data_IF_556840375147
#
_entry.id   IF_556840375147
#
_cell.length_a   1.000
_cell.length_b   1.000
_cell.length_c   1.000
_cell.angle_alpha   90.00
_cell.angle_beta   90.00
_cell.angle_gamma   90.00
#
_symmetry.space_group_name_H-M   'P 1'
#
loop_
_entity.id
_entity.type
_entity.pdbx_description
1 polymer ?
#
# COMPACT_ATOMS: atom_id res chain seq x y z
N UNK A 1 -24.50 -14.61 -0.05
CA UNK A 1 -25.29 -13.59 0.96
C UNK A 1 -23.75 -13.27 2.21
N UNK A 2 -23.50 -11.74 2.30
CA UNK A 2 -22.54 -11.34 3.17
C UNK A 2 -21.37 -10.71 2.78
N UNK A 3 -21.10 -10.58 1.06
CA UNK A 3 -20.23 -9.31 0.35
C UNK A 3 -21.02 -8.84 -0.08
N UNK A 4 -19.91 -7.63 -0.42
CA UNK A 4 -20.13 -6.57 -0.97
C UNK A 4 -19.25 -6.04 -1.62
N UNK A 5 -19.82 -4.82 -2.71
CA UNK A 5 -18.73 -4.22 -2.91
C UNK A 5 -18.28 -2.82 -2.67
N UNK A 6 -17.20 -2.07 -2.48
CA UNK A 6 -16.63 -0.89 -2.24
C UNK A 6 -16.24 0.18 -3.05
N UNK A 7 -16.72 0.97 -3.68
CA UNK A 7 -16.28 1.97 -4.44
C UNK A 7 -15.56 3.15 -3.76
N UNK A 8 -14.42 3.31 -4.01
CA UNK A 8 -13.21 3.86 -4.21
C UNK A 8 -12.60 4.92 -4.96
N UNK A 9 -12.51 5.98 -4.83
CA UNK A 9 -12.01 7.04 -5.93
C UNK A 9 -11.04 6.56 -7.31
N UNK A 10 -10.28 5.54 -6.37
CA UNK A 10 -9.28 4.84 -7.86
C UNK A 10 -9.42 3.74 -7.71
N UNK A 11 -10.30 2.52 -7.10
CA UNK A 11 -10.50 1.48 -7.26
C UNK A 11 -11.44 0.69 -6.33
N UNK A 12 -11.66 -0.86 -6.94
CA UNK A 12 -13.12 -1.09 -6.80
C UNK A 12 -12.68 -2.20 -5.81
N UNK A 13 -12.90 -2.74 -4.60
CA UNK A 13 -12.93 -3.79 -3.68
C UNK A 13 -14.35 -4.71 -3.20
N UNK A 14 -14.13 -5.81 -3.59
CA UNK A 14 -14.68 -6.93 -3.18
C UNK A 14 -14.89 -7.40 -1.59
N UNK A 15 -15.43 -7.17 -1.11
CA UNK A 15 -15.55 -7.85 0.24
C UNK A 15 -15.82 -8.99 0.81
N UNK A 16 -15.37 -9.96 1.06
CA UNK A 16 -16.44 -11.92 1.15
C UNK A 16 -16.07 -11.98 2.50
N UNK A 17 -15.42 -11.67 3.54
CA UNK A 17 -15.07 -11.84 4.63
C UNK A 17 -16.45 -11.99 5.37
N UNK A 18 -17.66 -11.59 5.48
CA UNK A 18 -18.93 -12.06 5.75
C UNK A 18 -19.59 -13.56 4.92
N UNK A 19 -19.23 -13.24 4.42
CA UNK A 19 -19.71 -14.68 3.37
C UNK A 19 -19.04 -15.89 3.95
N UNK A 20 -20.01 -17.17 3.82
CA UNK A 20 -19.57 -18.55 3.89
C UNK A 20 -17.59 -19.00 3.55
N UNK A 21 -17.23 -19.20 4.50
CA UNK A 21 -15.48 -18.94 4.60
C UNK A 21 -15.04 -19.57 3.10
N UNK A 22 -15.68 -21.24 2.78
CA UNK A 22 -15.10 -22.00 2.03
C UNK A 22 -15.77 -21.22 0.68
N UNK A 23 -17.20 -20.85 0.78
CA UNK A 23 -17.57 -20.55 -0.24
C UNK A 23 -17.25 -19.68 -0.94
N UNK A 24 -16.57 -18.34 -0.49
CA UNK A 24 -15.79 -17.17 -0.39
C UNK A 24 -14.50 -17.56 -0.71
N UNK A 25 -14.06 -17.80 -0.58
CA UNK A 25 -12.41 -18.36 -0.90
C UNK A 25 -12.37 -19.11 -2.86
N UNK A 26 -13.41 -20.35 -2.60
CA UNK A 26 -13.84 -20.32 -4.28
C UNK A 26 -14.08 -19.03 -5.09
N UNK A 27 -14.80 -18.33 -4.89
CA UNK A 27 -15.71 -17.55 -5.21
C UNK A 27 -14.49 -16.36 -5.83
N UNK A 28 -13.44 -16.09 -4.61
CA UNK A 28 -12.29 -14.98 -4.70
C UNK A 28 -11.31 -15.83 -6.05
N UNK A 29 -11.15 -16.81 -5.87
CA UNK A 29 -9.88 -17.50 -7.09
C UNK A 29 -10.87 -17.05 -8.24
N UNK A 30 -12.07 -17.44 -8.73
CA UNK A 30 -12.27 -17.75 -9.71
C UNK A 30 -12.70 -15.72 -10.36
N UNK A 31 -13.49 -15.35 -9.35
CA UNK A 31 -13.44 -13.48 -9.71
C UNK A 31 -12.24 -13.23 -10.18
N UNK A 32 -10.77 -13.48 -9.69
CA UNK A 32 -9.39 -13.36 -9.83
C UNK A 32 -9.14 -13.78 -11.07
N UNK A 33 -9.45 -14.80 -11.39
CA UNK A 33 -9.05 -15.42 -12.58
C UNK A 33 -9.67 -14.94 -13.94
N UNK A 34 -10.72 -14.57 -13.84
CA UNK A 34 -11.59 -13.86 -14.45
C UNK A 34 -11.47 -12.33 -15.20
N UNK A 35 -11.14 -11.78 -13.72
CA UNK A 35 -10.41 -10.22 -13.99
C UNK A 35 -9.07 -10.48 -14.38
N UNK A 36 -8.73 -11.21 -14.06
CA UNK A 36 -7.23 -10.96 -14.29
C UNK A 36 -6.66 -10.83 -16.21
N UNK A 37 -7.85 -12.06 -16.44
CA UNK A 37 -8.14 -11.92 -18.08
C UNK A 37 -8.66 -10.93 -18.89
N UNK A 38 -9.97 -10.00 -18.15
CA UNK A 38 -10.31 -9.16 -19.00
C UNK A 38 -9.58 -7.83 -18.70
N UNK A 39 -9.00 -7.86 -17.49
CA UNK A 39 -8.03 -6.36 -17.22
C UNK A 39 -6.39 -6.50 -18.01
N UNK A 40 -5.91 -7.94 -18.34
CA UNK A 40 -4.70 -7.95 -18.92
C UNK A 40 -4.14 -6.97 -20.17
N UNK A 41 -5.17 -6.13 -20.65
CA UNK A 41 -4.72 -4.85 -21.24
C UNK A 41 -5.05 -4.03 -21.32
N UNK A 42 -5.51 -3.30 -19.63
CA UNK A 42 -6.30 -1.97 -19.23
C UNK A 42 -5.62 -1.46 -18.44
N UNK A 43 -4.36 -1.27 -18.15
CA UNK A 43 -3.69 -0.92 -16.92
C UNK A 43 -4.10 -0.84 -15.43
N UNK A 44 -5.08 -2.10 -15.62
CA UNK A 44 -5.43 -2.54 -14.22
C UNK A 44 -4.73 -3.30 -13.45
N UNK A 45 -4.95 -3.95 -12.33
CA UNK A 45 -4.10 -4.70 -11.14
C UNK A 45 -5.24 -5.38 -10.44
N UNK A 46 -4.97 -6.56 -10.63
CA UNK A 46 -5.98 -7.44 -9.67
C UNK A 46 -5.49 -8.13 -8.40
N UNK A 47 -5.46 -7.48 -7.70
CA UNK A 47 -4.83 -7.90 -6.01
C UNK A 47 -5.82 -8.69 -5.24
N UNK A 48 -5.34 -9.84 -4.52
CA UNK A 48 -5.91 -10.55 -3.47
C UNK A 48 -5.07 -10.31 -2.26
N UNK A 49 -6.53 -9.58 -1.31
CA UNK A 49 -6.25 -9.21 -0.04
C UNK A 49 -6.62 -9.99 0.89
N UNK A 50 -6.48 -9.63 2.45
CA UNK A 50 -7.22 -10.27 3.60
C UNK A 50 -8.33 -10.50 3.78
N UNK A 51 -9.38 -10.93 2.98
CA UNK A 51 -11.05 -11.45 2.66
C UNK A 51 -11.56 -10.64 1.42
N UNK A 52 -10.88 -9.43 0.95
CA UNK A 52 -10.74 -8.98 -0.16
C UNK A 52 -10.26 -9.34 -1.54
N UNK A 53 -11.13 -8.84 -2.55
CA UNK A 53 -10.20 -8.79 -3.84
C UNK A 53 -10.49 -7.26 -4.68
N UNK A 54 -9.18 -6.59 -4.95
CA UNK A 54 -9.14 -5.34 -5.30
C UNK A 54 -8.81 -4.74 -6.76
N UNK A 55 -9.74 -4.48 -7.54
CA UNK A 55 -9.00 -3.86 -9.01
C UNK A 55 -8.78 -2.23 -8.30
N UNK A 56 -7.94 -1.92 -9.02
CA UNK A 56 -7.22 -0.41 -8.96
C UNK A 56 -6.18 -0.16 -10.36
N UNK A 57 -6.10 1.07 -10.94
CA UNK A 57 -4.91 1.41 -11.72
C UNK A 57 -3.79 0.91 -11.14
N UNK A 58 -2.88 0.16 -12.44
CA UNK A 58 -1.26 -0.15 -11.92
C UNK A 58 -0.70 1.17 -12.38
N UNK A 59 -0.82 2.60 -12.63
CA UNK A 59 -0.93 3.35 -12.44
C UNK A 59 -0.55 4.56 -11.13
N UNK A 60 -1.65 3.96 -10.30
CA UNK A 60 -1.88 4.93 -8.94
C UNK A 60 -1.12 4.01 -8.00
N UNK A 61 0.12 4.41 -7.21
CA UNK A 61 0.56 3.95 -6.54
C UNK A 61 1.15 4.86 -5.35
N UNK A 62 1.81 4.69 -3.84
CA UNK A 62 2.35 5.64 -3.32
C UNK A 62 3.09 5.89 -3.48
N UNK A 63 4.09 5.58 -4.26
CA UNK A 63 5.38 6.04 -5.04
C UNK A 63 5.44 7.34 -5.92
N UNK A 64 4.25 7.47 -6.66
CA UNK A 64 4.10 7.97 -7.66
C UNK A 64 3.28 9.17 -7.19
N UNK A 65 2.03 8.87 -6.07
CA UNK A 65 2.07 10.05 -5.13
C UNK A 65 2.72 11.06 -4.24
N UNK A 66 3.85 10.06 -3.64
CA UNK A 66 5.06 10.58 -3.07
C UNK A 66 6.18 11.33 -3.74
N UNK A 67 5.93 11.21 -5.20
CA UNK A 67 7.00 11.70 -5.74
C UNK A 67 6.52 13.26 -6.47
N UNK A 68 5.01 12.96 -6.60
CA UNK A 68 3.99 14.35 -7.12
C UNK A 68 4.05 15.30 -6.26
N UNK A 69 4.92 14.93 -4.56
CA UNK A 69 4.93 16.33 -3.51
C UNK A 69 6.76 16.34 -3.72
N UNK A 70 7.43 15.60 -3.56
CA UNK A 70 8.79 15.80 -3.56
C UNK A 70 9.35 16.71 -4.92
N UNK A 71 8.59 16.18 -5.93
CA UNK A 71 8.84 17.70 -7.26
C UNK A 71 8.35 18.90 -7.06
N UNK A 72 7.60 19.37 -5.65
CA UNK A 72 7.36 20.48 -6.04
C UNK A 72 7.85 21.58 -5.60
N UNK A 73 8.75 21.60 -5.03
CA UNK A 73 10.66 22.19 -4.36
C UNK A 73 11.77 21.40 -3.91
N UNK A 74 12.34 22.29 -3.28
CA UNK A 74 13.88 21.31 -3.22
C UNK A 74 13.54 21.29 -1.52
N UNK A 75 13.13 20.02 -0.62
CA UNK A 75 13.00 19.98 0.76
C UNK A 75 14.02 19.88 1.26
N UNK A 76 14.83 20.26 2.17
CA UNK A 76 15.98 20.62 3.18
C UNK A 76 15.77 18.91 4.03
N UNK A 77 14.88 18.04 4.30
CA UNK A 77 14.61 17.19 4.72
C UNK A 77 13.16 16.08 4.00
N UNK A 78 13.71 15.27 3.83
CA UNK A 78 12.09 13.91 3.42
C UNK A 78 12.47 12.96 4.55
N UNK A 79 11.37 12.41 5.04
CA UNK A 79 11.58 11.32 6.07
C UNK A 79 9.76 10.50 5.46
N UNK A 80 9.69 9.44 4.67
CA UNK A 80 8.93 8.18 4.54
C UNK A 80 8.81 6.61 5.74
N UNK A 81 7.60 7.11 6.23
CA UNK A 81 7.77 5.40 6.75
C UNK A 81 6.53 4.48 6.83
N UNK A 82 6.61 3.20 6.64
CA UNK A 82 5.08 2.86 6.22
C UNK A 82 5.40 1.45 6.69
N UNK A 83 4.47 0.60 6.82
CA UNK A 83 4.34 -0.95 7.31
C UNK A 83 4.04 -2.00 6.45
N UNK A 84 3.27 -1.83 5.46
CA UNK A 84 2.88 -2.53 4.42
C UNK A 84 3.84 -2.60 3.05
N UNK A 85 3.50 -3.52 2.48
CA UNK A 85 4.02 -4.05 1.10
C UNK A 85 3.33 -2.83 0.00
N UNK A 86 2.24 -2.13 0.17
CA UNK A 86 2.35 -0.47 -0.84
C UNK A 86 3.13 0.24 -0.15
N UNK A 87 3.97 0.61 1.05
CA UNK A 87 4.73 1.45 0.89
C UNK A 87 6.39 0.79 0.41
N UNK A 88 6.23 0.02 -0.37
CA UNK A 88 8.04 -0.18 -0.82
C UNK A 88 8.03 0.76 -2.38
N UNK A 89 6.39 0.75 -2.94
CA UNK A 89 6.49 1.89 -3.86
C UNK A 89 6.87 3.30 -3.70
N UNK A 90 6.69 2.84 -2.58
CA UNK A 90 7.35 4.97 -2.26
C UNK A 90 8.49 5.09 -1.38
N UNK A 91 9.13 4.09 -0.98
CA UNK A 91 10.67 3.95 -0.24
C UNK A 91 11.31 3.28 -1.88
N UNK A 92 11.35 2.92 -2.76
CA UNK A 92 11.88 2.83 -4.04
C UNK A 92 12.00 3.94 -4.99
N UNK A 93 10.79 5.16 -4.48
CA UNK A 93 10.45 6.14 -5.22
C UNK A 93 11.42 7.32 -5.02
N UNK A 94 11.64 7.49 -3.72
CA UNK A 94 12.63 8.37 -2.75
C UNK A 94 13.89 8.53 -3.22
N UNK A 95 13.83 9.92 -3.30
CA UNK A 95 15.80 10.07 -3.73
C UNK A 95 16.65 9.88 -2.48
N UNK A 96 17.71 9.31 -2.86
CA UNK A 96 18.78 8.45 -2.04
C UNK A 96 19.24 9.36 -0.77
N UNK A 97 18.97 11.00 -0.69
CA UNK A 97 19.00 11.60 0.46
C UNK A 97 17.69 11.83 1.28
N UNK A 98 16.93 11.18 1.12
CA UNK A 98 15.42 10.90 2.14
C UNK A 98 15.86 9.78 2.69
N UNK A 99 15.26 9.54 3.93
CA UNK A 99 15.11 8.93 5.28
C UNK A 99 13.97 7.72 5.06
N UNK A 100 14.09 6.99 4.26
CA UNK A 100 13.11 5.44 4.29
C UNK A 100 13.01 4.96 5.63
N UNK A 101 11.62 4.23 6.55
CA UNK A 101 11.67 2.89 7.49
C UNK A 101 10.49 2.54 7.48
N UNK A 102 10.87 1.59 7.36
CA UNK A 102 9.81 -0.25 7.63
C UNK A 102 9.65 -0.10 8.88
N UNK A 103 8.11 0.10 9.31
CA UNK A 103 7.65 -0.69 10.39
C UNK A 103 7.59 -2.18 10.69
N UNK A 104 7.85 -2.66 11.78
CA UNK A 104 7.89 -4.06 11.36
C UNK A 104 9.19 -5.23 10.60
N UNK A 105 8.96 -5.99 10.83
CA UNK A 105 9.75 -7.01 10.40
C UNK A 105 9.39 -7.75 8.90
N UNK A 106 10.69 -7.76 8.08
CA UNK A 106 10.53 -8.27 6.52
C UNK A 106 11.20 -7.49 5.89
N UNK A 107 11.77 -8.28 4.75
CA UNK A 107 12.27 -7.11 3.31
C UNK A 107 11.71 -6.45 2.64
N UNK A 108 12.68 -5.21 2.53
CA UNK A 108 12.15 -3.74 2.53
C UNK A 108 13.46 -2.94 1.69
N UNK A 109 12.81 -1.70 0.97
CA UNK A 109 13.68 -0.90 0.01
C UNK A 109 14.09 0.05 1.17
N UNK A 110 13.42 0.19 2.65
CA UNK A 110 13.69 1.47 3.18
C UNK A 110 14.75 1.35 3.86
N UNK A 111 15.32 1.83 4.02
CA UNK A 111 16.99 2.28 4.79
C UNK A 111 17.19 2.24 5.81
N UNK A 112 16.14 2.28 6.77
CA UNK A 112 16.41 1.46 8.45
C UNK A 112 14.64 1.10 8.49
N UNK A 113 14.48 0.56 10.03
CA UNK A 113 13.31 -0.07 10.55
C UNK A 113 13.48 0.29 11.68
N UNK A 114 11.96 0.32 11.77
CA UNK A 114 11.20 0.18 13.55
C UNK A 114 10.38 -1.10 13.97
N UNK A 115 10.67 -1.28 14.90
CA UNK A 115 9.82 -2.78 15.39
C UNK A 115 8.39 -2.26 15.31
N UNK A 116 7.93 -1.39 15.42
CA UNK A 116 6.11 -0.81 15.83
C UNK A 116 5.96 0.30 16.03
N UNK A 117 4.92 0.44 15.69
CA UNK A 117 4.28 2.18 15.76
C UNK A 117 4.32 2.59 16.46
N UNK A 118 4.75 2.09 17.94
CA UNK A 118 4.97 3.28 18.89
C UNK A 118 6.41 3.64 19.21
N UNK A 119 7.36 2.79 18.90
CA UNK A 119 8.45 3.40 17.99
C UNK A 119 8.66 4.87 17.42
N UNK A 120 7.65 4.41 15.80
CA UNK A 120 7.63 5.68 15.10
C UNK A 120 7.47 6.83 16.43
N UNK A 121 5.84 6.32 17.05
CA UNK A 121 5.78 7.79 17.72
C UNK A 121 7.01 8.23 18.60
N UNK A 122 7.41 7.63 19.23
CA UNK A 122 9.00 7.89 20.11
C UNK A 122 9.66 8.33 19.41
N UNK A 123 9.99 8.26 17.64
CA UNK A 123 11.20 8.83 17.08
C UNK A 123 10.48 10.31 16.83
N UNK A 124 9.11 10.46 15.79
CA UNK A 124 8.66 11.61 16.06
C UNK A 124 8.34 13.17 16.86
N UNK A 125 8.31 12.49 18.58
CA UNK A 125 8.69 13.06 19.91
C UNK A 125 9.31 13.43 20.05
N UNK A 126 10.83 12.31 19.64
CA UNK A 126 12.13 13.08 19.74
C UNK A 126 12.43 14.13 18.97
N UNK A 127 12.41 14.14 17.86
CA UNK A 127 12.46 14.80 16.36
C UNK A 127 11.77 16.57 16.98
N UNK A 128 10.60 16.52 17.80
CA UNK A 128 9.93 17.73 17.95
C UNK A 128 10.43 18.36 19.11
N UNK A 129 11.33 17.51 20.05
CA UNK A 129 12.04 17.90 21.41
C UNK A 129 13.35 18.65 21.00
N UNK A 130 13.80 18.05 20.17
CA UNK A 130 15.28 18.49 19.46
C UNK A 130 15.29 20.31 18.60
N UNK A 131 14.83 20.86 19.28
CA UNK A 131 15.25 22.04 18.09
C UNK A 131 16.15 22.98 19.03
#
# INVERSE_FOLDING_TARGET
PGSFIEEKEFSLVWHYRKANPKLGEIRARELINNLSNITANLNLHVLEGNKIVEVKNTDINKGRAALKYISKEEWDFILAIGDDWTDEDTFKALPPTAWSIKVGFGTSAARFSLSSQSEVISLLRKMVRRR
#
